data_IF_162051662888
#
_entry.id   IF_162051662888
#
_cell.length_a   1.000
_cell.length_b   1.000
_cell.length_c   1.000
_cell.angle_alpha   90.00
_cell.angle_beta   90.00
_cell.angle_gamma   90.00
#
_symmetry.space_group_name_H-M   'P 1'
#
loop_
_entity.id
_entity.type
_entity.pdbx_description
1 polymer ?
#
# COMPACT_ATOMS: atom_id res chain seq x y z
N UNK A 1 -46.73 35.76 51.58
CA UNK A 1 -46.00 34.94 52.10
C UNK A 1 -45.60 33.93 51.95
N UNK A 2 -47.12 32.69 51.74
CA UNK A 2 -46.73 31.36 51.12
C UNK A 2 -46.00 31.10 49.80
N UNK A 3 -46.17 31.83 48.60
CA UNK A 3 -45.47 31.71 47.58
C UNK A 3 -44.58 32.07 47.14
N UNK A 4 -43.95 32.93 48.52
CA UNK A 4 -42.05 33.41 48.11
C UNK A 4 -41.55 31.94 48.87
N UNK A 5 -42.20 31.61 49.93
CA UNK A 5 -41.44 30.33 50.64
C UNK A 5 -41.77 29.27 49.86
N UNK A 6 -42.65 28.89 48.77
CA UNK A 6 -42.48 27.65 48.12
C UNK A 6 -41.65 28.26 47.01
N UNK A 7 -41.57 29.28 46.37
CA UNK A 7 -40.49 29.84 45.38
C UNK A 7 -39.12 29.20 46.02
N UNK A 8 -38.72 29.84 47.28
CA UNK A 8 -37.48 29.71 47.90
C UNK A 8 -37.11 28.39 47.87
N UNK A 9 -38.27 27.25 48.56
CA UNK A 9 -37.80 25.87 48.50
C UNK A 9 -37.66 25.20 46.95
N UNK A 10 -38.34 25.67 46.21
CA UNK A 10 -37.69 25.49 44.60
C UNK A 10 -36.53 25.61 44.33
N UNK A 11 -36.24 27.27 44.53
CA UNK A 11 -34.77 27.66 43.74
C UNK A 11 -33.97 26.48 44.68
N UNK A 12 -33.83 26.36 46.16
CA UNK A 12 -32.79 25.75 46.32
C UNK A 12 -32.72 24.08 46.24
N UNK A 13 -33.81 23.10 45.80
CA UNK A 13 -34.11 21.99 44.95
C UNK A 13 -33.24 22.53 43.99
N UNK A 14 -33.48 23.62 42.65
CA UNK A 14 -32.92 23.32 41.81
C UNK A 14 -31.17 23.74 41.99
N UNK A 15 -30.92 24.92 42.72
CA UNK A 15 -29.62 25.04 43.04
C UNK A 15 -28.81 23.59 43.13
N UNK A 16 -29.55 22.54 44.22
CA UNK A 16 -28.51 21.09 44.65
C UNK A 16 -28.84 20.73 43.11
N UNK A 17 -29.56 20.61 42.23
CA UNK A 17 -29.29 19.66 40.62
C UNK A 17 -28.53 20.48 40.29
N UNK A 18 -28.65 21.53 39.86
CA UNK A 18 -27.36 22.46 39.06
C UNK A 18 -25.90 21.97 39.70
N UNK A 19 -25.66 21.79 41.04
CA UNK A 19 -24.56 21.49 41.60
C UNK A 19 -23.99 19.80 41.57
N UNK A 20 -24.81 19.26 41.23
CA UNK A 20 -24.94 17.96 40.96
C UNK A 20 -24.44 17.26 39.39
N UNK A 21 -25.35 18.45 38.24
CA UNK A 21 -24.74 18.46 37.37
C UNK A 21 -23.24 18.79 36.95
N UNK A 22 -23.21 20.04 37.94
CA UNK A 22 -21.31 20.31 37.47
C UNK A 22 -20.37 19.22 37.86
N UNK A 23 -20.98 18.68 39.02
CA UNK A 23 -20.18 17.51 39.32
C UNK A 23 -19.48 16.75 38.31
N UNK A 24 -20.88 15.89 37.67
CA UNK A 24 -21.08 14.96 37.00
C UNK A 24 -20.65 15.01 35.10
N UNK A 25 -20.84 16.21 35.07
CA UNK A 25 -20.16 17.00 33.82
C UNK A 25 -18.57 17.00 34.12
N UNK A 26 -18.34 17.92 35.18
CA UNK A 26 -16.51 17.75 35.44
C UNK A 26 -16.14 16.38 35.57
N UNK A 27 -16.69 15.23 36.23
CA UNK A 27 -16.03 13.61 35.90
C UNK A 27 -15.89 13.18 34.36
N UNK A 28 -17.40 13.82 33.58
CA UNK A 28 -16.92 13.20 32.60
C UNK A 28 -15.93 14.17 31.06
N UNK A 29 -15.90 15.59 31.67
CA UNK A 29 -14.66 16.58 31.46
C UNK A 29 -13.33 15.37 31.26
N UNK A 30 -13.37 15.02 32.41
CA UNK A 30 -12.07 14.25 32.96
C UNK A 30 -12.01 12.80 32.40
N UNK A 31 -13.14 12.14 32.33
CA UNK A 31 -13.06 10.84 31.79
C UNK A 31 -12.85 10.96 29.91
N UNK A 32 -13.11 12.28 29.40
CA UNK A 32 -13.08 12.44 28.29
C UNK A 32 -11.55 13.17 27.76
N UNK A 33 -10.56 13.56 28.50
CA UNK A 33 -9.49 13.95 28.17
C UNK A 33 -8.74 12.51 28.45
N UNK A 34 -9.03 11.69 29.48
CA UNK A 34 -7.76 10.33 29.61
C UNK A 34 -8.14 9.39 27.96
N UNK A 35 -9.69 9.61 27.70
CA UNK A 35 -9.78 8.57 26.17
C UNK A 35 -9.46 9.95 25.38
N UNK A 36 -9.34 10.80 25.29
CA UNK A 36 -8.64 11.50 24.19
C UNK A 36 -6.89 10.91 24.37
N UNK A 37 -6.09 10.98 25.31
CA UNK A 37 -5.25 10.57 25.25
C UNK A 37 -4.44 9.20 24.80
N UNK A 38 -5.11 8.26 25.36
CA UNK A 38 -5.27 7.12 25.35
C UNK A 38 -5.39 6.61 23.73
N UNK A 39 -6.25 7.23 22.84
CA UNK A 39 -6.74 7.03 22.01
C UNK A 39 -5.58 7.60 20.81
N UNK A 40 -4.60 8.89 21.45
CA UNK A 40 -3.30 9.46 20.74
C UNK A 40 -2.39 8.32 20.48
N UNK A 41 -2.14 7.67 22.02
CA UNK A 41 -1.24 6.62 22.24
C UNK A 41 -1.44 5.31 21.38
N UNK A 42 -2.41 5.01 21.42
CA UNK A 42 -2.75 4.04 20.73
C UNK A 42 -2.87 3.87 19.13
N UNK A 43 -3.26 5.36 18.26
CA UNK A 43 -2.90 5.30 17.21
C UNK A 43 -1.39 5.54 16.75
N UNK A 44 -0.58 6.48 17.65
CA UNK A 44 0.74 5.99 17.58
C UNK A 44 0.90 4.71 17.64
N UNK A 45 0.69 3.41 18.14
CA UNK A 45 1.17 2.52 18.68
C UNK A 45 0.85 1.65 17.47
N UNK A 46 -0.25 1.96 16.80
CA UNK A 46 -1.15 1.24 15.37
C UNK A 46 -0.16 1.39 14.31
N UNK A 47 0.67 2.79 14.65
CA UNK A 47 1.30 3.48 13.02
C UNK A 47 2.74 2.43 13.20
N UNK A 48 3.35 2.31 14.17
CA UNK A 48 4.63 1.44 14.62
C UNK A 48 4.32 -0.11 14.19
N UNK A 49 3.25 -0.95 14.66
CA UNK A 49 2.66 -1.80 14.30
C UNK A 49 2.36 -2.32 12.71
N UNK A 50 1.40 -1.01 12.28
CA UNK A 50 1.84 -1.43 11.04
C UNK A 50 2.77 -1.31 10.18
N UNK A 51 3.87 -0.27 10.64
CA UNK A 51 5.61 -0.19 9.88
C UNK A 51 6.18 -1.54 9.95
N UNK A 52 6.02 -2.10 11.34
CA UNK A 52 6.81 -3.78 11.44
C UNK A 52 5.68 -4.47 10.46
N UNK A 53 4.92 -4.77 10.40
CA UNK A 53 3.83 -5.89 9.80
C UNK A 53 4.14 -5.39 7.95
N UNK A 54 4.56 -4.30 7.50
CA UNK A 54 4.83 -3.95 6.41
C UNK A 54 6.34 -4.46 6.09
N UNK A 55 7.15 -3.81 6.78
CA UNK A 55 8.71 -5.02 6.69
C UNK A 55 8.75 -6.45 6.56
N UNK A 56 7.71 -6.81 7.58
CA UNK A 56 7.26 -8.40 7.65
C UNK A 56 6.70 -8.93 6.31
N UNK A 57 5.57 -8.19 5.47
CA UNK A 57 5.62 -8.39 4.23
C UNK A 57 6.76 -8.34 3.28
N UNK A 58 7.24 -7.32 3.28
CA UNK A 58 8.00 -6.97 2.09
C UNK A 58 9.32 -8.02 2.25
N UNK A 59 10.16 -8.04 3.45
CA UNK A 59 10.68 -9.60 3.55
C UNK A 59 10.16 -11.29 2.65
N UNK A 60 8.76 -11.51 3.47
CA UNK A 60 8.46 -12.49 2.55
C UNK A 60 8.07 -12.69 0.92
N UNK A 61 8.09 -11.23 0.62
CA UNK A 61 7.73 -11.12 -0.36
C UNK A 61 8.75 -10.64 -1.90
N UNK A 62 10.01 -9.88 -1.14
CA UNK A 62 11.23 -9.73 -1.60
C UNK A 62 11.80 -10.76 -3.15
N UNK A 63 11.76 -11.43 -2.52
CA UNK A 63 12.08 -12.83 -3.69
C UNK A 63 10.71 -13.09 -5.29
N UNK A 64 9.42 -12.45 -4.49
CA UNK A 64 8.68 -12.92 -5.38
C UNK A 64 8.12 -12.05 -6.96
N UNK A 65 7.83 -13.10 -8.19
CA UNK A 65 7.31 -12.25 -8.56
C UNK A 65 5.88 -13.06 -9.31
N UNK A 66 5.37 -12.03 -9.45
CA UNK A 66 3.95 -12.24 -10.63
C UNK A 66 4.01 -12.24 -11.98
N UNK A 67 3.87 -13.42 -12.49
CA UNK A 67 3.54 -13.94 -13.96
C UNK A 67 2.40 -13.47 -14.01
N UNK A 68 1.95 -12.76 -15.00
CA UNK A 68 0.83 -12.98 -15.87
C UNK A 68 0.69 -12.97 -17.36
N UNK A 69 -0.45 -12.75 -17.86
CA UNK A 69 -1.00 -13.49 -19.07
C UNK A 69 -0.84 -15.17 -19.95
N UNK A 70 -0.35 -16.03 -18.59
CA UNK A 70 -0.45 -17.18 -19.06
C UNK A 70 -1.85 -17.69 -19.11
N UNK A 71 -2.23 -18.07 -20.80
CA UNK A 71 -3.38 -19.01 -20.71
C UNK A 71 -3.03 -20.74 -20.54
N UNK A 72 -3.13 -21.19 -19.72
CA UNK A 72 -3.17 -22.38 -19.11
C UNK A 72 -4.07 -23.38 -18.87
N UNK A 73 -4.56 -23.97 -19.91
CA UNK A 73 -5.57 -25.23 -19.69
C UNK A 73 -5.47 -26.27 -19.14
N UNK A 74 -4.19 -26.46 -18.72
CA UNK A 74 -3.51 -28.53 -18.13
C UNK A 74 -3.82 -28.41 -16.92
N UNK A 75 -4.00 -30.19 -17.02
CA UNK A 75 -4.28 -30.40 -15.29
C UNK A 75 -2.86 -29.78 -14.40
N UNK A 76 -1.78 -29.94 -14.36
CA UNK A 76 0.10 -29.48 -13.67
C UNK A 76 -0.31 -27.96 -14.63
N UNK A 77 -0.62 -26.93 -14.37
CA UNK A 77 -0.35 -25.61 -14.53
C UNK A 77 0.83 -24.71 -13.84
N UNK A 78 1.20 -25.47 -12.73
CA UNK A 78 2.88 -24.99 -12.18
C UNK A 78 3.57 -25.46 -12.87
N UNK A 79 3.76 -26.14 -13.51
CA UNK A 79 5.07 -27.27 -14.46
C UNK A 79 5.05 -26.05 -15.82
N UNK A 80 4.15 -26.10 -15.94
CA UNK A 80 4.05 -25.51 -17.65
C UNK A 80 4.98 -24.25 -17.42
N UNK A 81 4.13 -23.28 -15.84
CA UNK A 81 4.56 -22.32 -15.61
C UNK A 81 6.22 -21.91 -15.22
N UNK A 82 6.65 -23.58 -14.57
CA UNK A 82 8.26 -23.32 -14.08
C UNK A 82 8.83 -23.50 -15.70
N UNK A 83 7.81 -24.51 -16.58
CA UNK A 83 9.40 -24.57 -17.74
C UNK A 83 9.47 -22.80 -18.53
N UNK A 84 8.28 -22.30 -18.76
CA UNK A 84 7.77 -21.15 -19.20
C UNK A 84 8.70 -20.17 -18.31
N UNK A 85 8.75 -19.84 -17.10
CA UNK A 85 9.74 -19.23 -16.70
C UNK A 85 11.17 -19.27 -16.75
N UNK A 86 11.86 -20.93 -17.20
CA UNK A 86 12.84 -21.23 -17.46
C UNK A 86 13.19 -21.05 -19.03
N UNK A 87 12.22 -21.19 -19.82
CA UNK A 87 12.33 -20.75 -21.25
C UNK A 87 12.71 -19.34 -21.45
N UNK A 88 11.66 -18.24 -20.23
CA UNK A 88 11.92 -16.48 -20.39
C UNK A 88 13.59 -16.59 -19.60
N UNK A 89 14.28 -17.19 -18.68
CA UNK A 89 15.47 -16.87 -18.10
C UNK A 89 16.48 -17.87 -19.24
N UNK A 90 16.47 -18.47 -19.91
CA UNK A 90 17.59 -18.63 -21.36
C UNK A 90 17.12 -17.07 -22.10
N UNK A 91 15.95 -16.92 -22.17
CA UNK A 91 15.63 -15.49 -23.20
C UNK A 91 16.83 -14.38 -23.03
N UNK A 92 16.30 -14.27 -21.58
CA UNK A 92 16.94 -13.05 -20.69
C UNK A 92 18.50 -13.28 -20.55
N UNK A 93 18.71 -14.34 -20.54
CA UNK A 93 20.23 -14.63 -20.42
C UNK A 93 20.66 -14.71 -18.43
N UNK A 94 19.98 -15.02 -17.97
CA UNK A 94 19.93 -15.25 -16.44
C UNK A 94 19.36 -16.43 -15.75
N UNK A 95 20.79 -16.62 -15.47
CA UNK A 95 20.80 -18.01 -14.24
C UNK A 95 20.27 -17.76 -13.02
N UNK A 96 18.91 -18.69 -12.71
CA UNK A 96 18.03 -18.12 -11.59
C UNK A 96 17.60 -19.50 -11.31
N UNK A 97 17.00 -19.90 -9.83
CA UNK A 97 16.33 -21.22 -9.66
C UNK A 97 15.42 -20.49 -9.08
N UNK A 98 14.39 -21.60 -9.22
CA UNK A 98 13.17 -21.42 -8.96
C UNK A 98 12.69 -22.41 -7.51
N UNK A 99 12.44 -21.37 -6.60
CA UNK A 99 11.67 -22.23 -5.05
C UNK A 99 10.34 -22.81 -5.10
N UNK A 100 9.62 -22.21 -5.53
CA UNK A 100 8.33 -22.06 -6.04
C UNK A 100 7.37 -21.23 -6.63
N UNK A 101 6.54 -22.19 -7.79
CA UNK A 101 5.29 -21.47 -8.22
C UNK A 101 3.90 -21.97 -7.48
N UNK A 102 3.21 -21.18 -7.47
CA UNK A 102 1.43 -21.08 -7.26
C UNK A 102 1.05 -20.30 -7.95
N UNK A 103 -0.39 -20.72 -8.42
CA UNK A 103 -1.44 -20.35 -8.94
C UNK A 103 -2.06 -19.44 -8.11
N UNK A 104 -2.34 -17.60 -8.32
CA UNK A 104 -2.73 -17.31 -7.00
C UNK A 104 -4.11 -16.28 -7.75
N UNK A 105 -4.53 -17.02 -9.08
CA UNK A 105 -5.62 -16.33 -9.48
C UNK A 105 -6.09 -16.83 -11.43
N UNK A 106 -6.65 -16.13 -12.19
CA UNK A 106 -7.16 -16.34 -13.57
C UNK A 106 -5.58 -15.70 -13.94
N UNK A 107 -5.03 -16.37 -15.14
CA UNK A 107 -3.62 -16.56 -15.72
C UNK A 107 -2.97 -15.39 -14.76
N UNK A 108 -2.67 -15.70 -13.45
CA UNK A 108 -1.75 -14.96 -12.91
C UNK A 108 -1.01 -15.93 -11.86
N UNK A 109 0.19 -16.06 -11.45
CA UNK A 109 0.52 -17.24 -10.85
C UNK A 109 2.05 -16.38 -10.32
N UNK A 110 2.16 -16.50 -8.74
CA UNK A 110 3.14 -16.28 -8.17
C UNK A 110 4.41 -17.13 -8.05
N UNK A 111 6.27 -16.85 -8.70
CA UNK A 111 7.17 -17.46 -8.55
C UNK A 111 7.77 -16.88 -7.49
N UNK A 112 8.34 -17.75 -6.67
CA UNK A 112 9.40 -17.84 -5.33
C UNK A 112 10.45 -18.13 -5.75
N UNK A 113 11.63 -17.02 -6.32
CA UNK A 113 12.71 -17.07 -6.77
C UNK A 113 14.07 -17.42 -5.04
N UNK A 114 15.17 -18.33 -5.41
CA UNK A 114 16.02 -18.54 -4.34
C UNK A 114 16.86 -17.48 -4.23
N UNK A 115 17.23 -16.72 -5.54
CA UNK A 115 17.86 -15.71 -5.05
C UNK A 115 17.80 -13.48 -5.37
N UNK A 116 17.65 -13.05 -4.73
CA UNK A 116 16.93 -11.74 -4.84
C UNK A 116 17.57 -10.83 -5.92
N UNK A 117 18.98 -11.03 -5.99
CA UNK A 117 19.60 -10.52 -7.00
C UNK A 117 19.25 -10.94 -8.14
N UNK A 118 19.16 -12.55 -8.41
CA UNK A 118 18.75 -13.28 -10.13
C UNK A 118 17.18 -12.52 -10.21
N UNK A 119 16.16 -12.17 -9.08
CA UNK A 119 15.14 -11.29 -9.21
C UNK A 119 15.15 -10.19 -9.73
N UNK A 120 16.04 -9.35 -9.31
CA UNK A 120 16.19 -7.95 -9.74
C UNK A 120 17.04 -7.94 -11.29
N UNK A 121 17.85 -8.39 -11.54
CA UNK A 121 18.34 -9.02 -13.14
C UNK A 121 17.06 -9.70 -13.91
N UNK A 122 16.23 -10.44 -13.75
CA UNK A 122 14.65 -11.06 -14.69
C UNK A 122 14.42 -9.15 -14.51
N UNK A 123 14.10 -8.37 -13.53
CA UNK A 123 13.21 -7.28 -13.70
C UNK A 123 13.81 -6.22 -14.23
N UNK A 124 14.89 -6.51 -13.91
CA UNK A 124 15.62 -5.16 -15.38
C UNK A 124 15.40 -5.48 -16.60
N UNK A 125 15.53 -7.01 -16.50
CA UNK A 125 15.77 -7.59 -18.31
C UNK A 125 14.43 -7.59 -19.16
N UNK A 126 13.38 -7.47 -18.00
CA UNK A 126 11.90 -7.47 -18.57
C UNK A 126 11.67 -7.48 -19.54
N UNK A 127 12.17 -5.87 -20.30
CA UNK A 127 11.78 -5.11 -20.87
C UNK A 127 12.00 -5.91 -22.72
N UNK A 128 13.30 -6.79 -22.80
CA UNK A 128 13.36 -7.84 -23.94
C UNK A 128 11.93 -8.73 -23.93
N UNK A 129 11.15 -9.02 -23.02
CA UNK A 129 10.15 -10.06 -23.39
C UNK A 129 8.88 -9.59 -24.49
N UNK A 130 9.16 -8.34 -24.39
CA UNK A 130 8.27 -7.52 -25.57
C UNK A 130 8.68 -8.02 -27.34
N UNK A 131 9.70 -8.28 -27.04
CA UNK A 131 10.30 -8.48 -28.48
C UNK A 131 10.49 -10.21 -28.57
N UNK A 132 9.50 -11.11 -27.68
CA UNK A 132 9.38 -12.37 -27.72
C UNK A 132 7.76 -12.61 -28.64
N UNK A 133 8.04 -13.13 -29.82
CA UNK A 133 7.14 -13.48 -30.78
C UNK A 133 5.49 -14.16 -30.10
N UNK A 134 4.47 -13.64 -30.20
CA UNK A 134 2.97 -14.69 -29.62
C UNK A 134 3.14 -14.54 -28.29
N UNK A 135 4.08 -14.20 -27.26
CA UNK A 135 3.97 -14.36 -25.91
C UNK A 135 3.67 -12.97 -25.10
N UNK A 136 1.65 -12.28 -24.51
CA UNK A 136 1.43 -11.95 -23.80
C UNK A 136 2.03 -11.80 -22.35
N UNK A 137 3.35 -12.16 -21.79
CA UNK A 137 3.83 -12.32 -20.83
C UNK A 137 3.98 -10.89 -19.92
N UNK A 138 3.58 -10.77 -18.90
CA UNK A 138 4.15 -9.92 -17.85
C UNK A 138 4.72 -10.32 -16.70
N UNK A 139 5.61 -9.57 -16.62
CA UNK A 139 6.13 -9.82 -14.80
C UNK A 139 6.33 -8.72 -14.10
N UNK A 140 6.04 -8.66 -12.86
CA UNK A 140 5.84 -7.75 -12.23
C UNK A 140 6.50 -8.36 -10.68
N UNK A 141 6.72 -7.74 -9.43
CA UNK A 141 7.72 -7.41 -8.61
C UNK A 141 6.15 -8.00 -7.70
N UNK A 142 6.01 -8.68 -6.64
CA UNK A 142 4.91 -9.21 -5.42
C UNK A 142 4.87 -7.56 -4.28
N UNK A 143 4.29 -7.01 -5.26
CA UNK A 143 4.00 -5.87 -3.95
C UNK A 143 3.48 -5.99 -2.69
N UNK A 144 3.68 -5.31 -1.50
CA UNK A 144 2.79 -5.32 -0.03
C UNK A 144 1.58 -5.19 -0.57
N UNK A 145 0.68 -4.96 0.64
CA UNK A 145 -0.40 -4.40 0.39
C UNK A 145 -0.74 -2.88 0.33
N UNK A 146 0.38 -2.12 0.85
CA UNK A 146 0.74 -0.62 1.19
C UNK A 146 0.91 -0.31 -0.41
N UNK A 147 2.23 -1.53 -0.74
CA UNK A 147 2.12 -0.94 -2.12
C UNK A 147 1.70 -0.66 -3.08
N UNK A 148 0.58 -1.99 -2.95
CA UNK A 148 -0.29 -2.23 -4.25
C UNK A 148 -1.45 -1.10 -4.10
N UNK A 149 -2.10 -0.48 -2.60
CA UNK A 149 -2.40 0.64 -2.64
C UNK A 149 -2.41 1.28 -2.87
N UNK A 150 -0.59 1.77 -3.12
CA UNK A 150 -0.04 3.28 -3.46
C UNK A 150 -0.02 3.22 -4.81
N UNK A 151 0.40 2.15 -5.33
CA UNK A 151 0.35 2.07 -6.82
C UNK A 151 -0.47 1.83 -7.55
N UNK A 152 -1.97 1.37 -7.05
CA UNK A 152 -2.89 1.91 -7.47
C UNK A 152 -3.74 3.41 -7.78
N UNK A 153 -3.18 4.56 -6.54
CA UNK A 153 -3.98 5.29 -6.39
C UNK A 153 -2.66 6.18 -7.52
N UNK A 154 -0.97 5.88 -7.91
CA UNK A 154 -0.72 6.29 -8.37
C UNK A 154 -1.39 5.72 -10.02
N UNK A 155 -1.71 4.76 -10.54
CA UNK A 155 -2.30 4.58 -11.93
C UNK A 155 -3.38 5.26 -12.25
N UNK A 156 -4.02 5.55 -11.15
CA UNK A 156 -5.44 6.06 -11.01
C UNK A 156 -5.73 8.00 -11.56
N UNK A 157 -4.14 8.21 -11.09
CA UNK A 157 -3.57 9.84 -10.91
C UNK A 157 -3.23 9.73 -12.65
N UNK A 158 -2.68 8.76 -12.48
CA UNK A 158 -1.72 8.98 -14.10
C UNK A 158 -2.76 8.76 -15.63
N UNK A 159 -4.04 8.22 -15.00
CA UNK A 159 -5.01 7.66 -16.50
C UNK A 159 -5.88 9.34 -16.40
N UNK A 160 -6.09 10.42 -15.13
CA UNK A 160 -6.57 11.37 -15.53
C UNK A 160 -5.56 12.49 -15.76
N UNK A 161 -4.49 11.96 -15.69
CA UNK A 161 -3.69 12.82 -16.78
C UNK A 161 -3.47 12.93 -17.92
N UNK A 162 -3.01 11.33 -18.65
CA UNK A 162 -3.10 11.03 -19.63
C UNK A 162 -4.64 11.82 -20.44
N UNK A 163 -5.55 11.21 -19.43
CA UNK A 163 -6.75 11.67 -20.49
C UNK A 163 -7.00 13.36 -20.56
N UNK A 164 -5.58 13.98 -19.55
CA UNK A 164 -5.72 15.60 -19.98
C UNK A 164 -4.68 15.65 -20.93
N UNK A 165 -4.01 14.62 -21.96
CA UNK A 165 -3.19 15.01 -22.90
C UNK A 165 -1.68 14.77 -22.29
N UNK A 166 -1.48 14.97 -21.00
CA UNK A 166 -0.08 14.80 -20.62
C UNK A 166 0.35 13.31 -21.23
N UNK A 167 2.23 13.68 -21.24
CA UNK A 167 2.93 12.64 -21.09
C UNK A 167 3.34 11.94 -20.02
N UNK A 168 2.92 11.22 -19.72
CA UNK A 168 2.88 10.14 -18.22
C UNK A 168 3.25 8.48 -18.36
N UNK A 169 4.38 8.82 -17.40
CA UNK A 169 5.18 7.23 -17.25
C UNK A 169 5.24 7.22 -15.33
N UNK A 170 4.37 5.71 -15.26
CA UNK A 170 4.51 5.01 -13.80
C UNK A 170 5.47 4.63 -13.91
N UNK A 171 5.97 4.70 -12.41
CA UNK A 171 7.23 3.29 -11.96
C UNK A 171 6.43 3.21 -10.26
N UNK A 172 7.72 2.51 -10.07
CA UNK A 172 7.45 2.11 -8.48
C UNK A 172 7.43 3.66 -7.83
N UNK A 173 6.18 3.24 -6.96
CA UNK A 173 5.84 4.78 -5.52
C UNK A 173 6.13 6.28 -6.42
N UNK A 174 6.27 6.28 -8.14
CA UNK A 174 6.23 7.46 -8.25
C UNK A 174 5.65 7.61 -9.79
N UNK A 175 5.08 8.83 -10.37
CA UNK A 175 5.09 8.99 -11.67
C UNK A 175 5.56 10.38 -12.17
N UNK A 176 5.89 10.38 -13.61
CA UNK A 176 6.16 10.87 -14.14
C UNK A 176 5.29 11.81 -14.91
N UNK A 177 5.34 13.08 -15.07
CA UNK A 177 4.11 13.76 -15.87
C UNK A 177 4.94 15.18 -16.56
N UNK A 178 5.01 15.25 -17.71
CA UNK A 178 5.82 16.03 -18.94
C UNK A 178 6.92 16.77 -18.36
N UNK A 179 7.99 15.56 -18.22
CA UNK A 179 9.11 15.71 -17.24
C UNK A 179 9.17 15.85 -15.86
N UNK A 180 8.39 16.15 -15.03
CA UNK A 180 8.21 16.82 -13.56
C UNK A 180 8.14 14.89 -13.14
N UNK A 181 9.04 15.11 -11.96
CA UNK A 181 8.64 13.59 -11.11
C UNK A 181 8.16 13.92 -9.94
N UNK A 182 7.06 12.82 -9.73
CA UNK A 182 5.81 13.13 -8.58
C UNK A 182 6.07 11.84 -8.24
N UNK A 183 6.59 11.79 -6.36
CA UNK A 183 7.17 10.55 -5.83
C UNK A 183 5.91 11.00 -4.48
N UNK A 184 5.27 9.77 -3.76
CA UNK A 184 4.58 9.23 -3.15
C UNK A 184 5.13 9.92 -2.13
N UNK A 185 4.38 10.28 -0.28
CA UNK A 185 5.26 10.93 0.67
C UNK A 185 4.45 9.77 1.31
N UNK A 186 4.62 9.10 2.21
CA UNK A 186 4.12 8.13 3.52
C UNK A 186 3.65 9.23 4.00
N UNK A 187 4.14 10.21 4.58
CA UNK A 187 3.17 11.37 5.77
C UNK A 187 2.22 11.64 5.43
N UNK A 188 2.18 12.54 4.41
CA UNK A 188 0.85 13.16 3.87
C UNK A 188 -0.19 11.80 2.98
N UNK A 189 0.50 10.92 2.49
CA UNK A 189 -0.10 10.06 1.82
C UNK A 189 -0.41 10.47 0.54
N UNK A 190 0.47 11.46 -0.19
CA UNK A 190 0.13 12.45 -1.45
C UNK A 190 1.23 11.87 -2.54
N UNK A 191 1.15 12.51 -3.68
CA UNK A 191 1.91 12.33 -4.63
C UNK A 191 2.66 14.31 -4.53
N UNK A 192 3.96 13.78 -4.23
CA UNK A 192 4.85 15.16 -4.01
C UNK A 192 5.78 15.62 -5.21
N UNK A 193 5.87 16.94 -5.85
CA UNK A 193 6.64 17.47 -7.45
C UNK A 193 8.13 17.40 -6.28
N UNK A 194 9.34 15.98 -7.12
CA UNK A 194 10.53 16.49 -6.49
C UNK A 194 10.94 17.30 -7.04
N UNK A 195 11.69 18.40 -6.33
CA UNK A 195 12.06 19.52 -7.34
C UNK A 195 13.53 19.45 -7.22
N UNK A 196 14.05 18.18 -6.95
CA UNK A 196 16.01 17.45 -6.68
C UNK A 196 16.21 17.34 -8.49
N UNK A 197 16.31 18.41 -9.43
CA UNK A 197 17.03 17.85 -10.61
C UNK A 197 18.49 17.21 -10.70
N UNK A 198 18.97 16.32 -9.87
CA UNK A 198 20.15 15.48 -9.70
C UNK A 198 19.91 14.27 -9.21
N UNK A 199 19.12 13.35 -9.30
CA UNK A 199 19.80 11.78 -9.30
C UNK A 199 18.43 11.18 -10.14
N UNK A 200 18.54 10.79 -11.18
CA UNK A 200 18.12 9.53 -11.33
C UNK A 200 18.59 8.31 -10.93
N UNK A 201 18.15 8.03 -9.59
CA UNK A 201 18.91 7.23 -9.77
C UNK A 201 18.12 5.82 -9.70
N UNK A 202 18.50 5.39 -11.11
CA UNK A 202 17.76 3.67 -11.39
C UNK A 202 18.28 2.92 -9.99
N UNK A 203 17.21 2.31 -9.30
CA UNK A 203 17.14 1.47 -8.69
C UNK A 203 16.62 0.00 -9.85
#
# INVERSE_FOLDING_TARGET
MDELKELMELVKSVMLEVKELRQVNQYYIEKFKDIQTENIELKKQLVVVQNRMEIIEKKERQNNLIITGLDINETEPEKVVEETVNNIKKYLKVEAEINRVTKIGNKRYKVEMVNLNKKKEILSNKKKLKDVPGARIFIDEDLTYQERRIQKIIREQAKLERNQGKNVKVAYKKMIVNNQVWVWNRQSETLEEQHDHNKIIYN
#
